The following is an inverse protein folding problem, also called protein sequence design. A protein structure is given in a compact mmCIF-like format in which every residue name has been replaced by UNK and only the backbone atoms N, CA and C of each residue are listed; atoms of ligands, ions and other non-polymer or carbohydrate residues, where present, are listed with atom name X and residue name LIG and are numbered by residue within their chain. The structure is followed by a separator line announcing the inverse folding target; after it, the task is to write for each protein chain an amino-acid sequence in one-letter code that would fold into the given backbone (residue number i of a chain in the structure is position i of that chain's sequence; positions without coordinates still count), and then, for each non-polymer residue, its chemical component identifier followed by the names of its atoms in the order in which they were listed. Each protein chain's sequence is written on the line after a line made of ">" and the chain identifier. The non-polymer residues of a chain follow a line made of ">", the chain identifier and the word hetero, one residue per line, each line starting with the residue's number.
data_IF_684686648850
#
_entry.id   IF_684686648850
#
_cell.length_a   1.000
_cell.length_b   1.000
_cell.length_c   1.000
_cell.angle_alpha   90.00
_cell.angle_beta   90.00
_cell.angle_gamma   90.00
#
_symmetry.space_group_name_H-M   'P 1'
#
loop_
_entity.id
_entity.type
_entity.pdbx_description
1 polymer ?
#
# COMPACT_ATOMS: atom_id res chain seq x y z
N UNK A 1 26.53 -27.60 56.24
CA UNK A 1 25.17 -27.72 55.98
C UNK A 1 24.32 -25.79 55.67
N UNK A 2 24.77 -25.41 56.44
CA UNK A 2 23.69 -23.58 56.44
C UNK A 2 24.61 -22.96 55.39
N UNK A 3 26.30 -23.11 55.17
CA UNK A 3 26.85 -22.74 54.08
C UNK A 3 26.31 -22.52 52.65
N UNK A 4 26.13 -24.34 52.15
CA UNK A 4 25.79 -24.52 50.75
C UNK A 4 24.52 -23.92 50.75
N UNK A 5 23.30 -24.36 51.26
CA UNK A 5 22.03 -23.40 51.49
C UNK A 5 22.60 -21.74 50.93
N UNK A 6 23.24 -20.80 51.51
CA UNK A 6 23.41 -19.44 51.01
C UNK A 6 23.75 -19.58 50.01
N UNK A 7 25.10 -20.44 49.48
CA UNK A 7 25.47 -20.20 48.19
C UNK A 7 24.51 -20.74 47.03
N UNK A 8 23.65 -21.95 47.19
CA UNK A 8 22.70 -22.21 46.69
C UNK A 8 21.87 -21.09 46.19
N UNK A 9 21.24 -20.25 47.19
CA UNK A 9 20.30 -19.13 47.64
C UNK A 9 20.64 -18.13 46.37
N UNK A 10 21.88 -18.18 46.59
CA UNK A 10 22.48 -16.78 45.71
C UNK A 10 22.81 -17.18 44.32
N UNK A 11 22.86 -18.49 44.12
CA UNK A 11 22.89 -18.96 42.58
C UNK A 11 21.87 -19.00 42.07
N UNK A 12 20.97 -18.75 42.79
CA UNK A 12 19.15 -18.96 42.15
C UNK A 12 18.81 -17.62 42.08
N UNK A 13 19.19 -16.90 42.88
CA UNK A 13 18.57 -15.61 42.88
C UNK A 13 19.90 -14.94 41.44
N UNK A 14 20.89 -14.89 41.52
CA UNK A 14 21.78 -14.48 40.14
C UNK A 14 20.95 -14.88 39.27
N UNK A 15 20.60 -16.61 38.75
CA UNK A 15 19.78 -16.99 37.93
C UNK A 15 18.58 -16.57 37.08
N UNK A 16 17.75 -16.67 38.08
CA UNK A 16 16.48 -15.79 38.06
C UNK A 16 16.72 -14.09 37.84
N UNK A 17 17.82 -13.61 38.72
CA UNK A 17 17.68 -12.04 37.94
C UNK A 17 18.56 -12.13 36.44
N UNK A 18 19.24 -13.26 35.76
CA UNK A 18 19.93 -13.01 34.40
C UNK A 18 18.50 -13.52 33.86
N UNK A 19 17.61 -14.03 34.04
CA UNK A 19 16.24 -14.80 33.65
C UNK A 19 15.89 -13.89 32.83
N UNK A 20 15.10 -12.81 34.13
CA UNK A 20 14.26 -11.76 33.71
C UNK A 20 15.17 -10.53 32.69
N UNK A 21 15.87 -10.41 32.96
CA UNK A 21 17.42 -9.60 32.24
C UNK A 21 16.62 -9.84 30.82
N UNK A 22 17.27 -10.88 30.24
CA UNK A 22 17.04 -11.98 28.99
C UNK A 22 15.27 -11.59 28.74
N UNK A 23 14.45 -11.42 29.39
CA UNK A 23 13.15 -11.40 28.87
C UNK A 23 12.95 -10.30 28.70
N UNK A 24 13.11 -9.05 29.58
CA UNK A 24 13.18 -7.98 29.42
C UNK A 24 13.98 -7.48 27.75
N UNK A 25 15.11 -8.11 27.67
CA UNK A 25 15.32 -7.50 26.30
C UNK A 25 14.71 -8.47 25.44
N UNK A 26 14.18 -9.54 25.56
CA UNK A 26 13.07 -10.31 24.55
C UNK A 26 11.87 -9.54 24.20
N UNK A 27 11.15 -9.32 25.53
CA UNK A 27 10.06 -8.32 25.67
C UNK A 27 9.69 -7.00 24.52
N UNK A 28 10.59 -6.48 24.96
CA UNK A 28 11.32 -4.86 24.19
C UNK A 28 11.94 -5.31 22.55
N UNK A 29 12.26 -6.53 22.52
CA UNK A 29 12.62 -6.77 21.11
C UNK A 29 11.44 -7.28 20.21
N UNK A 30 10.09 -8.16 20.69
CA UNK A 30 9.17 -8.61 20.54
C UNK A 30 7.72 -7.07 20.19
N UNK A 31 8.51 -6.39 21.25
CA UNK A 31 7.90 -4.87 20.82
C UNK A 31 7.84 -4.11 19.96
N UNK A 32 8.78 -3.89 19.67
CA UNK A 32 9.74 -3.32 18.51
C UNK A 32 9.45 -3.81 17.20
N UNK A 33 9.44 -5.30 17.49
CA UNK A 33 9.46 -5.82 15.73
C UNK A 33 8.22 -6.11 15.74
N UNK A 34 7.01 -5.93 16.30
CA UNK A 34 5.69 -5.74 15.98
C UNK A 34 5.55 -3.95 15.91
N UNK A 35 5.90 -3.15 16.15
CA UNK A 35 6.15 -1.67 16.13
C UNK A 35 6.48 -1.31 14.59
N UNK A 36 7.61 -1.91 13.82
CA UNK A 36 8.17 -1.88 13.34
C UNK A 36 7.35 -2.51 11.78
N UNK A 37 6.77 -3.93 12.15
CA UNK A 37 6.31 -4.40 10.78
C UNK A 37 4.87 -3.51 10.88
N UNK A 38 4.02 -2.99 11.90
CA UNK A 38 2.87 -2.07 11.91
C UNK A 38 3.41 -0.83 10.88
N UNK A 39 4.15 0.24 11.09
CA UNK A 39 4.75 1.36 11.07
C UNK A 39 4.85 0.85 8.95
N UNK A 40 5.68 -0.32 8.88
CA UNK A 40 5.78 -0.47 7.39
C UNK A 40 4.74 -0.63 6.53
N UNK A 41 3.87 -1.84 7.13
CA UNK A 41 2.49 -2.02 6.48
C UNK A 41 1.65 -0.62 6.23
N UNK A 42 1.95 0.25 7.56
CA UNK A 42 0.76 1.49 7.21
C UNK A 42 1.31 2.20 6.15
N UNK A 43 2.95 2.70 5.74
CA UNK A 43 3.82 3.31 5.27
C UNK A 43 3.56 3.35 3.89
N UNK A 44 3.15 1.37 3.36
CA UNK A 44 3.26 0.84 2.49
C UNK A 44 1.56 1.21 1.86
N UNK A 45 0.47 0.97 3.14
CA UNK A 45 -0.63 1.29 2.51
C UNK A 45 -0.88 2.89 1.90
N UNK A 46 -0.08 4.36 2.66
CA UNK A 46 -0.47 4.91 2.70
C UNK A 46 0.30 5.32 1.03
N UNK A 47 1.69 4.89 0.87
CA UNK A 47 2.30 5.12 -0.51
C UNK A 47 1.37 4.76 -1.68
N UNK A 48 0.63 3.51 -1.39
CA UNK A 48 -0.58 2.63 -2.67
C UNK A 48 -1.29 3.69 -2.83
N UNK A 49 -2.26 4.73 -1.44
CA UNK A 49 -2.88 4.65 -1.78
C UNK A 49 -2.90 6.43 -2.67
N UNK A 50 -2.13 6.84 -2.38
CA UNK A 50 -1.33 8.04 -3.41
C UNK A 50 -1.31 7.57 -4.99
N UNK A 51 -0.54 6.28 -4.93
CA UNK A 51 -0.18 6.29 -6.03
C UNK A 51 -1.35 5.86 -6.97
N UNK A 52 -2.52 5.41 -6.04
CA UNK A 52 -3.92 4.95 -6.74
C UNK A 52 -4.43 6.37 -7.14
N UNK A 53 -4.42 7.06 -6.60
CA UNK A 53 -4.95 8.54 -6.64
C UNK A 53 -4.56 9.24 -7.60
N UNK A 54 -2.97 9.41 -7.66
CA UNK A 54 -2.12 9.59 -9.29
C UNK A 54 -2.76 8.98 -10.25
N UNK A 55 -2.81 7.92 -9.97
CA UNK A 55 -3.29 7.05 -11.50
C UNK A 55 -4.55 7.41 -11.95
N UNK A 56 -5.36 7.16 -10.71
CA UNK A 56 -6.84 7.42 -11.40
C UNK A 56 -6.84 8.87 -11.82
N UNK A 57 -6.16 9.80 -11.20
CA UNK A 57 -6.05 11.07 -12.37
C UNK A 57 -5.67 11.03 -13.41
N UNK A 58 -4.53 10.73 -13.84
CA UNK A 58 -4.12 10.61 -15.13
C UNK A 58 -4.84 9.63 -16.10
N UNK A 59 -5.90 8.61 -15.60
CA UNK A 59 -6.89 7.75 -16.10
C UNK A 59 -7.78 8.98 -16.96
N UNK A 60 -8.28 9.93 -15.86
CA UNK A 60 -9.33 10.55 -16.01
C UNK A 60 -8.90 11.96 -16.89
N UNK A 61 -8.01 12.17 -17.33
CA UNK A 61 -7.15 13.63 -17.66
C UNK A 61 -7.05 12.61 -19.12
N UNK A 62 -6.51 11.26 -19.15
CA UNK A 62 -6.66 10.77 -20.78
C UNK A 62 -7.85 10.58 -21.40
N UNK A 63 -9.03 10.38 -20.64
CA UNK A 63 -10.39 10.03 -21.13
C UNK A 63 -10.59 11.29 -21.39
N UNK A 64 -10.60 12.00 -20.76
CA UNK A 64 -10.77 13.95 -21.03
C UNK A 64 -10.18 14.09 -22.23
N UNK A 65 -9.01 13.80 -22.65
CA UNK A 65 -8.22 14.35 -24.31
C UNK A 65 -8.73 13.81 -25.20
N UNK A 66 -8.50 12.05 -24.36
CA UNK A 66 -9.53 11.49 -25.93
C UNK A 66 -10.83 11.82 -26.05
N UNK A 67 -11.68 12.58 -25.32
CA UNK A 67 -13.30 12.75 -25.30
C UNK A 67 -13.14 14.33 -26.68
N UNK A 68 -11.52 14.43 -26.03
CA UNK A 68 -11.71 16.25 -26.88
C UNK A 68 -11.37 16.15 -28.09
N UNK A 69 -10.50 14.91 -28.46
CA UNK A 69 -9.88 14.54 -29.72
C UNK A 69 -11.08 13.49 -30.75
N UNK A 70 -12.22 13.03 -30.51
CA UNK A 70 -13.01 12.30 -30.92
C UNK A 70 -14.14 13.53 -31.14
N UNK A 71 -14.36 14.67 -30.60
CA UNK A 71 -14.96 15.90 -30.74
C UNK A 71 -14.70 16.24 -32.31
N UNK A 72 -13.35 16.95 -32.08
CA UNK A 72 -12.97 17.53 -32.63
C UNK A 72 -12.76 17.03 -34.38
N UNK A 73 -12.49 15.49 -34.31
CA UNK A 73 -12.41 14.89 -35.23
C UNK A 73 -13.86 14.61 -35.90
N UNK A 74 -15.24 14.41 -35.14
CA UNK A 74 -16.67 14.32 -35.47
C UNK A 74 -17.15 15.69 -36.27
N UNK A 75 -16.63 17.18 -35.52
CA UNK A 75 -16.31 18.18 -36.02
C UNK A 75 -16.15 18.72 -37.77
N UNK A 76 -15.05 17.63 -37.85
CA UNK A 76 -13.86 18.07 -38.99
C UNK A 76 -15.11 17.30 -40.22
N UNK A 77 -15.11 16.00 -39.64
CA UNK A 77 -16.19 14.96 -41.05
C UNK A 77 -16.95 15.53 -41.55
N UNK A 78 -17.97 16.37 -41.39
CA UNK A 78 -18.63 16.88 -42.42
C UNK A 78 -18.20 17.88 -43.67
N UNK A 79 -16.67 18.38 -43.36
CA UNK A 79 -16.35 19.29 -44.48
C UNK A 79 -15.00 18.43 -44.73
N UNK A 80 -15.11 16.81 -44.48
CA UNK A 80 -13.33 16.17 -44.75
C UNK A 80 -13.47 15.94 -46.25
N UNK A 81 -12.37 16.11 -47.13
CA UNK A 81 -12.48 16.11 -48.52
C UNK A 81 -12.51 14.10 -48.52
N UNK A 82 -11.61 13.86 -47.59
CA UNK A 82 -11.08 12.42 -47.62
C UNK A 82 -12.21 11.82 -46.72
N UNK A 83 -13.09 11.12 -47.06
CA UNK A 83 -14.34 10.61 -46.63
C UNK A 83 -14.33 8.62 -46.32
N UNK A 84 -13.68 8.79 -44.97
CA UNK A 84 -13.80 7.36 -44.45
C UNK A 84 -14.66 7.63 -43.15
N UNK A 85 -16.27 6.35 -43.94
CA UNK A 85 -17.00 6.44 -43.18
C UNK A 85 -16.96 5.40 -41.71
N UNK A 86 -15.86 4.95 -41.29
CA UNK A 86 -15.41 4.17 -40.37
C UNK A 86 -15.27 4.60 -38.78
N UNK A 87 -15.76 5.91 -38.08
CA UNK A 87 -15.25 5.89 -36.47
C UNK A 87 -16.62 5.59 -36.14
N UNK A 88 -17.12 4.44 -35.17
CA UNK A 88 -18.13 4.08 -34.34
C UNK A 88 -17.81 5.64 -33.43
N UNK A 89 -19.35 6.30 -32.92
CA UNK A 89 -19.22 7.07 -31.31
C UNK A 89 -19.17 6.47 -29.91
N UNK A 90 -18.61 7.48 -29.37
CA UNK A 90 -18.52 6.52 -28.02
C UNK A 90 -18.93 6.17 -27.12
N UNK A 91 -19.30 5.16 -26.95
CA UNK A 91 -20.54 4.35 -25.76
C UNK A 91 -19.94 2.74 -25.41
N UNK A 92 -18.82 2.46 -25.94
CA UNK A 92 -18.68 1.50 -25.73
C UNK A 92 -17.65 1.02 -24.28
N UNK A 93 -17.30 1.81 -23.41
CA UNK A 93 -16.11 1.67 -22.60
C UNK A 93 -16.47 1.68 -21.23
N UNK A 94 -17.82 2.72 -21.20
CA UNK A 94 -19.02 2.65 -19.78
C UNK A 94 -19.05 0.87 -18.74
N UNK A 95 -18.64 -0.13 -19.66
CA UNK A 95 -19.01 -1.14 -18.96
C UNK A 95 -18.12 -1.85 -18.11
N UNK A 96 -16.97 -1.32 -18.04
CA UNK A 96 -15.76 -2.05 -17.11
C UNK A 96 -15.31 -1.62 -15.66
N UNK A 97 -16.40 -0.27 -16.01
CA UNK A 97 -16.04 0.57 -14.39
C UNK A 97 -16.63 -0.02 -13.11
N UNK A 98 -17.41 -0.58 -13.29
CA UNK A 98 -18.84 -1.10 -12.04
C UNK A 98 -18.57 -2.57 -11.92
N UNK A 99 -17.19 -3.15 -12.13
CA UNK A 99 -16.64 -4.17 -10.72
C UNK A 99 -15.29 -4.47 -10.70
N UNK A 100 -15.17 -3.82 -9.29
CA UNK A 100 -14.18 -3.97 -8.11
C UNK A 100 -14.10 -3.23 -6.96
#
# INVERSE_FOLDING_TARGET
>A
MQQFEKVKAKFFYQQKKRRREKNKVAAARCRNRKKERTDLLQKESERLETLNSELKSQIEELKSERQQLIVMLNLHRPTCIVRTDSVKSPESDQRSEQSD
#
